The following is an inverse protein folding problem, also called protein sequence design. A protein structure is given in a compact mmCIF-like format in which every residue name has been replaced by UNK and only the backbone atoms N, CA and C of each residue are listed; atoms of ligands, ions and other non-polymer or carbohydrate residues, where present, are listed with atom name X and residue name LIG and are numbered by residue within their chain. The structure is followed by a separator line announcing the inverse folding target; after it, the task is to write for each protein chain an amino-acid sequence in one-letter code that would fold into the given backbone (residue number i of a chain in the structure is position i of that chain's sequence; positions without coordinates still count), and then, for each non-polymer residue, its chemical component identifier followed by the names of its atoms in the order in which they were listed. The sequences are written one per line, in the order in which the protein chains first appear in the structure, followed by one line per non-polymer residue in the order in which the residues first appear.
data_IF_103500533405
#
_entry.id   IF_103500533405
#
_cell.length_a   1.000
_cell.length_b   1.000
_cell.length_c   1.000
_cell.angle_alpha   90.00
_cell.angle_beta   90.00
_cell.angle_gamma   90.00
#
_symmetry.space_group_name_H-M   'P 1'
#
loop_
_entity.id
_entity.type
_entity.pdbx_description
1 polymer ?
#
# COMPACT_ATOMS: atom_id res chain seq x y z
N UNK A 1 -18.82 -6.47 -29.84
CA UNK A 1 -18.38 -4.90 -29.59
C UNK A 1 -19.69 -4.43 -28.93
N UNK A 2 -20.86 -4.72 -28.82
CA UNK A 2 -21.96 -4.15 -28.05
C UNK A 2 -21.59 -4.65 -26.22
N UNK A 3 -20.81 -5.67 -26.18
CA UNK A 3 -20.76 -6.45 -24.81
C UNK A 3 -19.83 -5.07 -24.30
N UNK A 4 -18.82 -4.64 -24.49
CA UNK A 4 -17.88 -3.92 -24.26
C UNK A 4 -18.51 -2.08 -23.78
N UNK A 5 -19.58 -1.76 -24.74
CA UNK A 5 -20.38 -0.97 -23.90
C UNK A 5 -21.41 -1.08 -22.96
N UNK A 6 -21.69 -2.18 -22.50
CA UNK A 6 -22.59 -2.56 -21.49
C UNK A 6 -21.48 -2.28 -19.90
N UNK A 7 -20.09 -2.14 -20.07
CA UNK A 7 -19.44 -1.71 -19.37
C UNK A 7 -19.09 -0.43 -18.66
N UNK A 8 -19.46 0.20 -19.92
CA UNK A 8 -18.90 1.75 -19.54
C UNK A 8 -19.35 2.51 -18.47
N UNK A 9 -20.75 2.18 -18.18
CA UNK A 9 -21.61 3.07 -16.77
C UNK A 9 -20.57 2.37 -15.82
N UNK A 10 -20.48 1.30 -15.69
CA UNK A 10 -19.40 0.87 -14.47
C UNK A 10 -18.09 1.52 -14.22
N UNK A 11 -17.22 1.47 -15.35
CA UNK A 11 -16.22 2.34 -15.26
C UNK A 11 -16.80 3.46 -15.49
N UNK A 12 -17.08 4.35 -15.56
CA UNK A 12 -17.42 5.59 -15.39
C UNK A 12 -17.83 6.01 -13.91
N UNK A 13 -18.03 5.07 -13.36
CA UNK A 13 -19.04 5.79 -11.97
C UNK A 13 -17.77 4.86 -10.81
N UNK A 14 -16.55 3.78 -11.40
CA UNK A 14 -15.83 3.85 -10.83
C UNK A 14 -14.22 5.33 -10.79
N UNK A 15 -14.44 5.71 -12.17
CA UNK A 15 -13.73 6.60 -12.33
C UNK A 15 -14.26 7.98 -11.38
N UNK A 16 -15.21 7.96 -11.64
CA UNK A 16 -15.77 9.38 -10.75
C UNK A 16 -15.81 8.91 -9.07
N UNK A 17 -16.05 7.84 -9.01
CA UNK A 17 -15.63 7.36 -7.14
C UNK A 17 -14.37 7.70 -7.28
N UNK A 18 -13.18 7.47 -7.96
CA UNK A 18 -11.59 7.39 -7.65
C UNK A 18 -11.55 8.93 -7.67
N UNK A 19 -12.03 10.24 -8.52
CA UNK A 19 -11.71 11.32 -8.49
C UNK A 19 -12.45 11.42 -7.04
N UNK A 20 -13.62 11.65 -6.26
CA UNK A 20 -14.43 11.70 -5.13
C UNK A 20 -13.32 11.53 -4.18
N UNK A 21 -12.76 10.21 -3.98
CA UNK A 21 -11.43 10.18 -3.07
C UNK A 21 -10.55 10.64 -3.05
N UNK A 22 -10.10 10.45 -4.31
CA UNK A 22 -8.66 11.87 -4.40
C UNK A 22 -8.82 13.63 -3.95
N UNK A 23 -9.93 13.82 -4.22
CA UNK A 23 -10.35 15.25 -3.63
C UNK A 23 -10.50 14.87 -2.13
N UNK A 24 -11.16 13.74 -1.31
CA UNK A 24 -10.98 13.80 -0.29
C UNK A 24 -9.91 13.82 0.34
N UNK A 25 -9.70 12.87 -0.03
CA UNK A 25 -7.79 12.27 -0.09
C UNK A 25 -7.02 13.93 0.18
N UNK A 26 -7.21 14.52 -0.58
CA UNK A 26 -6.38 15.91 -1.38
C UNK A 26 -6.30 16.91 -0.16
N UNK A 27 -8.01 17.27 0.33
CA UNK A 27 -8.58 17.87 1.41
C UNK A 27 -8.03 17.59 2.92
N UNK A 28 -7.50 16.52 3.16
CA UNK A 28 -6.77 16.26 4.34
C UNK A 28 -5.24 16.37 3.88
N UNK A 29 -4.76 15.80 2.96
CA UNK A 29 -3.02 15.93 2.85
C UNK A 29 -2.81 16.92 2.50
N UNK A 30 -2.91 17.43 1.36
CA UNK A 30 -2.76 19.57 0.65
C UNK A 30 -2.20 19.81 2.12
N UNK A 31 -3.21 20.63 2.82
CA UNK A 31 -3.12 21.43 3.47
C UNK A 31 -2.06 21.28 4.59
N UNK A 32 -2.04 19.52 5.21
CA UNK A 32 -1.58 19.25 6.33
C UNK A 32 0.24 19.18 5.86
N UNK A 33 0.40 18.65 4.63
CA UNK A 33 1.91 18.77 4.01
C UNK A 33 2.29 19.99 3.70
N UNK A 34 1.52 21.06 3.22
CA UNK A 34 1.67 22.58 3.48
C UNK A 34 2.07 23.01 5.09
N UNK A 35 1.65 22.82 6.37
CA UNK A 35 1.98 23.31 7.37
C UNK A 35 3.02 22.28 8.12
N UNK A 36 2.62 21.08 7.92
CA UNK A 36 3.45 19.65 9.03
C UNK A 36 4.74 19.32 7.83
N UNK A 37 5.11 19.99 6.89
CA UNK A 37 6.13 19.14 5.81
C UNK A 37 7.44 19.05 6.46
N UNK A 38 7.73 17.45 6.69
CA UNK A 38 9.41 17.27 6.44
C UNK A 38 10.07 18.60 5.82
N UNK A 39 9.34 18.33 4.59
CA UNK A 39 10.56 19.29 3.70
C UNK A 39 9.40 19.78 2.83
N UNK A 40 9.80 21.61 2.14
CA UNK A 40 9.13 22.13 1.02
C UNK A 40 9.52 21.26 -0.05
N UNK A 41 8.34 20.96 -0.54
CA UNK A 41 8.26 20.19 -2.03
C UNK A 41 7.59 21.24 -3.00
N UNK A 42 8.45 21.21 -4.19
CA UNK A 42 7.49 21.85 -5.11
C UNK A 42 7.52 21.28 -6.56
N UNK A 43 6.52 20.64 -6.73
CA UNK A 43 6.04 19.35 -7.74
C UNK A 43 5.67 20.27 -8.61
N UNK A 44 6.77 19.67 -9.90
CA UNK A 44 6.51 20.33 -11.47
C UNK A 44 5.02 19.52 -11.84
N UNK A 45 4.68 20.40 -12.87
CA UNK A 45 3.44 19.93 -13.47
C UNK A 45 3.30 18.41 -14.14
N UNK A 46 4.34 18.34 -14.28
CA UNK A 46 4.54 17.19 -14.87
C UNK A 46 4.71 15.98 -14.60
N UNK A 47 5.25 16.12 -13.01
CA UNK A 47 5.58 15.33 -12.02
C UNK A 47 4.24 14.84 -11.17
N UNK A 48 3.34 15.74 -10.76
CA UNK A 48 1.84 15.69 -10.80
C UNK A 48 1.15 15.16 -11.95
N UNK A 49 0.87 15.40 -13.40
CA UNK A 49 0.32 14.61 -13.97
C UNK A 49 0.75 13.50 -14.42
N UNK A 50 1.97 12.78 -14.04
CA UNK A 50 2.17 11.23 -13.87
C UNK A 50 1.98 10.49 -12.66
N UNK A 51 1.66 11.67 -11.03
CA UNK A 51 1.02 10.94 -9.68
C UNK A 51 -0.27 10.85 -10.11
N UNK A 52 -1.19 11.47 -10.91
CA UNK A 52 -2.67 11.43 -10.84
C UNK A 52 -2.67 10.19 -11.90
N UNK A 53 -2.40 10.05 -12.73
CA UNK A 53 -2.06 9.26 -14.33
C UNK A 53 -2.27 7.17 -13.45
N UNK A 54 -0.86 7.26 -12.77
CA UNK A 54 -0.59 6.19 -12.04
C UNK A 54 -1.53 5.89 -10.82
N UNK A 55 -2.34 7.09 -10.31
CA UNK A 55 -3.23 7.39 -9.42
C UNK A 55 -4.37 6.28 -9.68
N UNK A 56 -5.49 6.79 -10.54
CA UNK A 56 -6.28 5.94 -12.02
C UNK A 56 -5.95 5.01 -12.29
N UNK A 57 -4.75 4.18 -12.93
CA UNK A 57 -4.30 3.69 -13.19
C UNK A 57 -4.19 2.22 -12.22
N UNK A 58 -3.56 3.01 -11.11
CA UNK A 58 -3.27 1.06 -10.10
C UNK A 58 -4.38 1.54 -8.95
N UNK A 59 -5.13 2.34 -9.21
CA UNK A 59 -7.10 2.13 -8.58
C UNK A 59 -7.34 1.06 -9.35
N UNK A 60 -7.31 1.06 -10.65
CA UNK A 60 -8.68 0.34 -11.53
C UNK A 60 -7.89 -0.72 -11.98
N UNK A 61 -6.47 -0.95 -12.36
CA UNK A 61 -5.79 -2.64 -13.17
C UNK A 61 -5.53 -3.14 -12.36
N UNK A 62 -5.18 -3.25 -11.05
CA UNK A 62 -5.16 -3.88 -10.35
C UNK A 62 -6.44 -4.40 -9.81
N UNK A 63 -7.42 -3.67 -9.38
CA UNK A 63 -8.64 -4.56 -8.81
C UNK A 63 -9.44 -5.04 -9.64
N UNK A 64 -9.25 -4.61 -10.90
CA UNK A 64 -9.53 -5.78 -11.66
C UNK A 64 -9.02 -6.87 -12.41
N UNK A 65 -7.90 -6.67 -12.00
CA UNK A 65 -7.49 -8.69 -12.34
C UNK A 65 -7.10 -8.80 -10.65
N UNK A 66 -6.82 -8.57 -9.81
CA UNK A 66 -6.96 -9.12 -8.51
C UNK A 66 -8.16 -9.63 -8.49
N UNK A 67 -9.75 -9.27 -8.75
CA UNK A 67 -10.68 -9.98 -8.00
C UNK A 67 -11.15 -10.90 -8.80
N UNK A 68 -10.39 -11.14 -10.28
CA UNK A 68 -10.28 -12.29 -11.09
C UNK A 68 -9.38 -13.59 -10.23
N UNK A 69 -7.99 -13.29 -9.96
CA UNK A 69 -7.16 -13.96 -9.25
C UNK A 69 -7.74 -14.67 -7.97
N UNK A 70 -8.51 -13.44 -7.40
CA UNK A 70 -8.77 -14.13 -5.58
C UNK A 70 -10.09 -14.69 -5.90
N UNK A 71 -10.88 -14.72 -6.94
CA UNK A 71 -11.92 -15.76 -7.26
C UNK A 71 -11.21 -17.16 -7.55
N UNK A 72 -10.09 -17.13 -8.07
CA UNK A 72 -9.69 -18.64 -8.38
C UNK A 72 -9.18 -18.84 -6.69
N UNK A 73 -8.12 -18.32 -6.16
CA UNK A 73 -8.01 -18.66 -4.73
C UNK A 73 -9.13 -18.80 -3.99
N UNK A 74 -10.14 -18.36 -4.21
CA UNK A 74 -11.23 -18.46 -2.87
C UNK A 74 -11.89 -19.87 -3.50
N UNK A 75 -11.95 -20.73 -4.90
CA UNK A 75 -12.75 -21.54 -5.08
C UNK A 75 -11.73 -22.36 -4.62
N UNK A 76 -10.34 -22.46 -5.20
CA UNK A 76 -9.26 -23.19 -4.50
C UNK A 76 -9.36 -23.75 -3.21
N UNK A 77 -9.05 -23.00 -2.57
CA UNK A 77 -8.95 -22.74 -0.92
C UNK A 77 -10.71 -23.28 -0.32
N UNK A 78 -11.91 -23.43 -0.80
CA UNK A 78 -12.68 -23.74 -0.41
C UNK A 78 -13.03 -25.24 -0.75
N UNK A 79 -12.19 -25.59 -2.02
CA UNK A 79 -12.27 -27.47 -2.15
C UNK A 79 -11.26 -28.09 -1.22
N UNK A 80 -10.29 -27.13 -0.97
CA UNK A 80 -8.72 -27.90 -0.17
C UNK A 80 -9.46 -27.70 1.10
N UNK A 81 -10.04 -27.27 1.98
CA UNK A 81 -10.38 -26.53 3.33
C UNK A 81 -11.14 -27.54 3.91
N UNK A 82 -11.16 -28.09 5.10
CA UNK A 82 -11.84 -28.55 5.66
C UNK A 82 -13.48 -27.42 5.71
N UNK A 83 -14.69 -28.12 5.75
CA UNK A 83 -16.02 -26.80 5.83
C UNK A 83 -16.11 -26.31 7.24
N UNK A 84 -15.50 -26.95 8.12
CA UNK A 84 -15.18 -26.49 9.73
C UNK A 84 -14.49 -25.73 10.21
N UNK A 85 -13.54 -25.23 9.04
CA UNK A 85 -12.75 -24.20 9.22
C UNK A 85 -12.83 -22.74 8.49
N UNK A 86 -13.79 -22.60 7.81
CA UNK A 86 -14.22 -21.07 6.83
C UNK A 86 -16.07 -21.14 8.29
N UNK A 87 -16.01 -22.52 8.26
CA UNK A 87 -17.24 -22.31 9.47
C UNK A 87 -17.61 -21.43 10.68
N UNK A 88 -16.13 -21.96 11.54
CA UNK A 88 -15.32 -21.20 12.70
C UNK A 88 -14.86 -20.14 12.61
N UNK A 89 -14.28 -19.79 11.51
CA UNK A 89 -13.91 -18.80 11.14
C UNK A 89 -14.88 -17.53 10.89
N UNK A 90 -15.68 -17.58 10.04
CA UNK A 90 -17.27 -17.22 9.96
C UNK A 90 -18.28 -16.83 10.97
N UNK A 91 -17.97 -17.80 12.28
CA UNK A 91 -18.25 -17.59 13.57
C UNK A 91 -18.00 -16.29 14.61
N UNK A 92 -16.03 -16.11 14.28
CA UNK A 92 -15.64 -14.94 14.94
C UNK A 92 -16.54 -13.66 14.98
N UNK A 93 -16.86 -13.21 15.99
CA UNK A 93 -17.22 -11.53 16.15
C UNK A 93 -16.11 -11.10 14.91
N UNK A 94 -17.20 -9.68 14.14
CA UNK A 94 -16.49 -8.97 13.13
C UNK A 94 -15.01 -8.44 13.85
N UNK A 95 -15.16 -7.64 15.14
CA UNK A 95 -13.83 -7.51 15.79
C UNK A 95 -12.97 -8.00 15.49
N UNK A 96 -12.88 -9.32 15.99
CA UNK A 96 -12.00 -10.14 15.86
C UNK A 96 -11.55 -10.93 14.48
N UNK A 97 -12.55 -11.32 13.85
CA UNK A 97 -11.79 -11.65 12.51
C UNK A 97 -11.35 -10.22 11.66
N UNK A 98 -11.59 -9.02 12.23
CA UNK A 98 -10.78 -7.79 11.53
C UNK A 98 -9.54 -7.77 11.71
N UNK A 99 -9.36 -7.94 13.29
CA UNK A 99 -7.97 -7.86 13.76
C UNK A 99 -6.74 -8.70 13.46
N UNK A 100 -7.56 -10.35 13.11
CA UNK A 100 -6.46 -11.16 12.94
C UNK A 100 -6.46 -11.30 11.20
N UNK A 101 -7.40 -10.56 10.27
CA UNK A 101 -7.11 -10.46 8.93
C UNK A 101 -5.93 -9.18 8.73
N UNK A 102 -6.18 -8.27 9.32
CA UNK A 102 -5.24 -7.02 9.43
C UNK A 102 -4.02 -7.56 9.56
N UNK A 103 -3.55 -8.37 11.03
CA UNK A 103 -2.70 -9.22 11.24
C UNK A 103 -1.47 -9.72 10.02
N UNK A 104 -2.54 -11.16 9.97
CA UNK A 104 -2.46 -11.70 8.61
C UNK A 104 -2.17 -11.57 7.29
N UNK A 105 -3.23 -10.24 7.35
CA UNK A 105 -2.75 -9.57 5.89
C UNK A 105 -1.34 -8.60 6.02
N UNK A 106 -0.90 -8.10 6.91
CA UNK A 106 0.06 -7.62 7.02
C UNK A 106 1.38 -8.29 7.11
N UNK A 107 1.17 -9.58 7.50
CA UNK A 107 2.60 -10.91 7.48
C UNK A 107 2.34 -10.81 5.86
N UNK A 108 1.90 -11.49 4.91
CA UNK A 108 1.48 -11.43 3.65
C UNK A 108 2.07 -10.29 3.20
N UNK A 109 2.07 -8.71 3.47
CA UNK A 109 2.59 -7.57 2.67
C UNK A 109 3.66 -7.63 3.09
N UNK A 110 4.56 -7.47 4.23
CA UNK A 110 5.29 -7.64 4.94
C UNK A 110 6.12 -8.45 3.48
N UNK A 111 6.04 -9.86 3.93
CA UNK A 111 6.99 -10.59 3.11
C UNK A 111 6.91 -10.22 1.50
N UNK A 112 5.82 -10.36 0.80
CA UNK A 112 5.57 -9.43 -0.43
C UNK A 112 6.53 -8.39 -0.85
N UNK A 113 6.86 -7.26 0.49
CA UNK A 113 7.41 -6.19 -0.25
C UNK A 113 8.82 -6.38 -0.02
N UNK A 114 9.12 -7.22 1.43
CA UNK A 114 10.63 -7.41 1.64
C UNK A 114 10.92 -8.67 0.12
N UNK A 115 10.29 -9.13 -0.39
CA UNK A 115 10.77 -10.32 -1.81
C UNK A 115 10.76 -8.97 -2.64
N UNK A 116 9.90 -7.86 -3.22
CA UNK A 116 9.85 -7.34 -4.27
C UNK A 116 11.78 -6.31 -3.70
N UNK A 117 12.32 -6.15 -2.60
CA UNK A 117 13.78 -5.74 -2.46
C UNK A 117 14.51 -6.75 -3.00
N UNK A 118 14.57 -8.13 -2.41
CA UNK A 118 15.37 -8.86 -2.45
C UNK A 118 15.51 -9.83 -4.20
N UNK A 119 14.79 -9.86 -4.28
CA UNK A 119 14.33 -10.67 -5.96
C UNK A 119 14.61 -9.91 -6.95
N UNK A 120 15.49 -9.76 -8.06
CA UNK A 120 15.43 -8.66 -8.96
C UNK A 120 14.46 -8.44 -9.97
N UNK A 121 14.18 -9.61 -10.34
CA UNK A 121 12.75 -9.63 -11.20
C UNK A 121 11.46 -8.58 -10.14
N UNK A 122 10.87 -8.92 -9.40
CA UNK A 122 10.21 -7.88 -8.62
C UNK A 122 10.69 -6.51 -8.26
N UNK A 123 12.17 -6.29 -7.65
CA UNK A 123 12.81 -5.17 -7.78
C UNK A 123 12.39 -4.62 -9.14
N UNK A 124 12.91 -4.45 -9.62
CA UNK A 124 12.53 -3.98 -11.59
C UNK A 124 11.03 -3.13 -11.17
N UNK A 125 9.99 -3.85 -11.26
CA UNK A 125 8.98 -3.24 -10.95
C UNK A 125 8.40 -1.88 -9.55
N UNK A 126 9.10 -3.00 -8.59
CA UNK A 126 8.91 -2.28 -7.58
C UNK A 126 9.61 -0.52 -7.32
N UNK A 127 11.36 -0.60 -8.12
CA UNK A 127 12.03 0.57 -7.93
C UNK A 127 11.04 1.73 -8.62
N UNK A 128 10.11 1.37 -8.99
CA UNK A 128 9.32 3.02 -9.94
C UNK A 128 8.80 3.09 -8.62
N UNK A 129 8.17 2.64 -7.54
CA UNK A 129 7.90 3.11 -6.37
C UNK A 129 8.75 3.46 -5.83
N UNK A 130 10.27 3.50 -5.54
CA UNK A 130 11.10 3.78 -5.14
C UNK A 130 12.19 4.88 -5.86
N UNK A 131 11.24 5.58 -7.26
CA UNK A 131 11.82 6.14 -7.96
C UNK A 131 12.48 7.65 -7.68
N UNK A 132 10.69 8.52 -6.65
CA UNK A 132 10.27 9.93 -6.25
C UNK A 132 11.80 10.01 -5.19
N UNK A 133 11.95 11.34 -5.71
CA UNK A 133 13.45 11.89 -4.43
C UNK A 133 12.35 12.57 -3.77
N UNK A 134 11.00 12.70 -3.83
CA UNK A 134 10.41 13.21 -2.82
C UNK A 134 9.32 12.89 -2.73
N UNK A 135 9.03 12.30 -1.09
CA UNK A 135 8.01 11.58 -0.78
C UNK A 135 6.66 12.71 -0.36
N UNK A 136 5.57 12.45 -0.41
CA UNK A 136 4.17 13.25 -0.05
C UNK A 136 3.00 12.12 -0.49
N UNK A 137 2.17 11.97 -0.05
CA UNK A 137 0.77 11.21 0.39
C UNK A 137 0.43 10.35 -1.38
N UNK A 138 0.39 11.17 -2.46
CA UNK A 138 -0.20 10.42 -3.79
C UNK A 138 1.20 9.20 -4.11
N UNK A 139 2.59 9.68 -3.30
CA UNK A 139 3.60 8.40 -4.05
C UNK A 139 3.25 7.17 -3.47
N UNK A 140 2.30 6.74 -2.71
CA UNK A 140 1.16 5.66 -1.97
C UNK A 140 0.97 4.72 -3.61
N UNK A 141 1.10 5.95 -4.77
CA UNK A 141 0.22 4.68 -5.82
C UNK A 141 1.34 4.99 -7.01
N UNK A 142 2.17 5.91 -6.99
CA UNK A 142 3.31 6.03 -7.83
C UNK A 142 4.24 4.41 -7.83
N UNK A 143 3.97 3.61 -8.54
CA UNK A 143 3.80 2.57 -8.50
C UNK A 143 3.53 1.56 -10.19
N UNK A 144 4.45 0.48 -9.88
CA UNK A 144 4.02 -0.53 -11.88
C UNK A 144 2.95 -1.37 -11.31
N UNK A 145 1.90 -1.55 -12.35
CA UNK A 145 0.61 -1.98 -11.54
C UNK A 145 1.07 -3.61 -11.24
N UNK A 146 2.29 -4.00 -11.97
CA UNK A 146 2.68 -5.23 -11.02
C UNK A 146 2.81 -5.83 -10.40
N UNK A 147 3.88 -4.42 -9.34
CA UNK A 147 4.17 -4.47 -7.91
C UNK A 147 3.06 -4.54 -7.11
N UNK A 148 1.90 -3.25 -7.87
CA UNK A 148 0.55 -3.28 -7.18
C UNK A 148 -0.38 -4.85 -7.05
N UNK A 149 -0.19 -5.63 -8.02
CA UNK A 149 -0.57 -6.54 -8.26
C UNK A 149 -0.46 -7.63 -6.94
N UNK A 150 1.22 -7.97 -7.44
CA UNK A 150 2.10 -8.57 -6.57
C UNK A 150 2.11 -8.81 -4.95
N UNK A 151 2.18 -7.62 -4.26
CA UNK A 151 2.48 -7.16 -3.56
C UNK A 151 0.76 -7.49 -2.03
N UNK A 152 -0.14 -6.88 -3.21
CA UNK A 152 -1.73 -7.26 -2.76
C UNK A 152 -2.04 -8.97 -2.80
N UNK A 153 -1.50 -9.69 -4.05
CA UNK A 153 -1.61 -11.23 -3.53
C UNK A 153 -0.91 -11.53 -2.24
N UNK A 154 0.33 -11.27 -2.10
CA UNK A 154 0.78 -11.94 -0.75
C UNK A 154 -0.11 -11.02 0.02
N UNK A 155 -0.63 -10.36 0.04
CA UNK A 155 -1.40 -9.39 1.74
C UNK A 155 -3.01 -10.44 1.83
N UNK A 156 -3.16 -10.65 0.40
CA UNK A 156 -4.68 -11.13 0.74
C UNK A 156 -4.83 -12.22 0.24
N UNK A 157 -3.68 -13.19 -0.23
CA UNK A 157 -4.18 -14.65 -0.50
C UNK A 157 -4.46 -15.51 0.76
N UNK A 158 -3.28 -14.94 1.83
CA UNK A 158 -3.52 -15.47 2.78
C UNK A 158 -4.59 -15.57 3.80
N UNK A 159 -5.68 -14.94 3.43
CA UNK A 159 -7.39 -14.34 4.26
C UNK A 159 -8.07 -15.22 3.54
N UNK A 160 -7.78 -16.02 1.88
CA UNK A 160 -8.86 -16.45 1.81
C UNK A 160 -8.46 -18.07 1.66
N UNK A 161 -7.23 -18.36 1.91
CA UNK A 161 -7.01 -19.66 2.27
C UNK A 161 -7.15 -20.15 3.85
N UNK A 162 -7.06 -18.95 4.28
CA UNK A 162 -7.55 -19.40 6.16
C UNK A 162 -9.38 -18.73 6.24
N UNK A 163 -9.82 -18.55 4.87
CA UNK A 163 -11.25 -18.76 5.25
C UNK A 163 -11.63 -16.96 5.83
N UNK A 164 -11.25 -16.46 6.34
CA UNK A 164 -11.31 -15.16 6.16
C UNK A 164 -12.16 -14.12 5.37
N UNK A 165 -11.43 -14.24 4.19
CA UNK A 165 -12.21 -13.99 2.93
C UNK A 165 -12.93 -14.70 2.18
N UNK A 166 -14.20 -14.83 1.99
CA UNK A 166 -14.93 -15.99 1.70
C UNK A 166 -16.36 -15.81 1.51
N UNK A 167 -17.10 -16.32 0.92
CA UNK A 167 -18.28 -16.80 0.29
C UNK A 167 -19.34 -17.29 1.42
N UNK A 168 -19.04 -17.12 2.75
CA UNK A 168 -20.32 -17.78 3.60
C UNK A 168 -20.91 -17.01 3.61
N UNK A 169 -22.24 -17.21 4.11
CA UNK A 169 -23.53 -16.94 3.97
C UNK A 169 -23.96 -15.14 4.77
N UNK A 170 -23.23 -14.99 5.37
CA UNK A 170 -23.17 -13.76 6.05
C UNK A 170 -22.29 -12.51 4.79
N UNK A 171 -21.46 -13.11 3.89
CA UNK A 171 -20.41 -12.11 3.25
C UNK A 171 -19.62 -11.33 4.20
N UNK A 172 -18.04 -11.95 4.08
CA UNK A 172 -17.52 -11.45 4.51
C UNK A 172 -16.88 -9.90 4.29
N UNK A 173 -17.27 -8.95 4.57
CA UNK A 173 -17.29 -7.46 4.86
C UNK A 173 -15.27 -7.00 4.77
N UNK A 174 -14.69 -8.26 5.78
CA UNK A 174 -13.44 -8.10 5.92
C UNK A 174 -12.53 -7.83 5.25
N UNK A 175 -12.39 -8.53 3.88
CA UNK A 175 -11.23 -8.15 3.13
C UNK A 175 -11.25 -6.70 2.65
N UNK A 176 -12.43 -6.22 2.45
CA UNK A 176 -12.69 -5.15 1.88
C UNK A 176 -12.31 -3.54 2.86
N UNK A 177 -12.99 -3.79 4.17
CA UNK A 177 -12.09 -3.62 5.43
C UNK A 177 -10.72 -2.87 5.55
N UNK A 178 -10.32 -4.31 5.11
CA UNK A 178 -8.46 -4.48 5.17
C UNK A 178 -8.09 -3.65 4.26
N UNK A 179 -8.38 -3.86 2.87
CA UNK A 179 -7.92 -2.62 1.24
C UNK A 179 -8.32 -1.61 1.88
N UNK A 180 -9.09 -0.89 2.56
CA UNK A 180 -9.55 0.67 2.79
C UNK A 180 -8.49 0.80 3.91
N UNK A 181 -8.94 0.24 5.19
CA UNK A 181 -7.60 0.63 6.16
C UNK A 181 -6.16 0.45 5.56
N UNK A 182 -5.72 -0.70 4.93
CA UNK A 182 -4.46 -0.45 4.24
C UNK A 182 -4.32 0.78 3.17
N UNK A 183 -4.97 0.68 2.70
CA UNK A 183 -5.06 2.04 1.66
C UNK A 183 -4.86 3.23 2.24
N UNK A 184 -5.88 3.42 3.20
CA UNK A 184 -5.66 4.74 3.88
C UNK A 184 -4.75 5.16 4.82
N UNK A 185 -3.89 3.96 5.38
CA UNK A 185 -2.62 4.30 5.91
C UNK A 185 -1.67 4.07 5.35
N UNK A 186 -1.67 3.66 4.12
CA UNK A 186 -0.66 4.01 2.85
C UNK A 186 -0.43 4.84 2.34
N UNK A 187 -1.46 6.27 1.94
CA UNK A 187 -1.61 7.54 1.74
C UNK A 187 -0.68 7.92 3.40
N UNK A 188 -1.08 7.59 4.19
CA UNK A 188 -0.80 8.63 5.47
C UNK A 188 1.03 8.41 5.64
N UNK A 189 1.42 7.00 5.36
CA UNK A 189 2.56 7.07 5.53
C UNK A 189 3.68 7.45 4.59
N UNK A 190 3.23 7.28 3.40
CA UNK A 190 3.83 8.30 2.40
C UNK A 190 3.76 9.77 1.79
N UNK A 191 2.80 10.21 3.31
CA UNK A 191 2.69 11.78 3.09
C UNK A 191 3.74 12.60 3.62
N UNK A 192 4.11 13.36 3.15
CA UNK A 192 5.20 14.59 3.49
C UNK A 192 5.17 14.93 5.24
N UNK A 193 4.57 14.41 6.10
CA UNK A 193 4.37 14.71 7.32
C UNK A 193 5.52 14.56 9.07
N UNK A 194 5.76 15.69 9.14
CA UNK A 194 6.56 15.03 9.95
C UNK A 194 5.88 14.55 11.35
N UNK A 195 5.24 13.59 11.37
CA UNK A 195 4.66 12.65 12.35
C UNK A 195 5.56 11.39 12.62
N UNK A 196 5.74 11.60 13.99
CA UNK A 196 6.66 11.05 15.22
C UNK A 196 5.69 10.15 16.27
N UNK A 197 5.50 8.77 16.52
CA UNK A 197 4.73 9.09 17.92
C UNK A 197 5.61 8.00 18.98
N UNK A 198 6.50 7.98 18.58
CA UNK A 198 7.66 7.97 20.28
C UNK A 198 7.53 6.41 20.22
N UNK A 199 6.80 5.71 21.48
CA UNK A 199 7.06 4.35 22.01
C UNK A 199 5.76 3.66 20.96
N UNK A 200 4.50 4.35 20.14
CA UNK A 200 3.76 3.97 19.43
C UNK A 200 4.47 2.90 18.41
N UNK A 201 5.20 3.89 17.77
CA UNK A 201 6.20 3.46 16.36
C UNK A 201 6.47 1.71 16.44
N UNK A 202 6.77 1.56 17.57
CA UNK A 202 7.09 -0.12 17.29
C UNK A 202 5.81 -1.00 17.18
N UNK A 203 4.62 -0.86 16.84
CA UNK A 203 3.49 -0.73 17.12
C UNK A 203 2.39 -0.31 15.58
N UNK A 204 2.50 0.70 15.48
CA UNK A 204 2.11 1.29 14.52
C UNK A 204 2.85 2.45 13.14
N UNK A 205 2.58 2.03 12.41
CA UNK A 205 3.78 2.55 10.86
C UNK A 205 3.72 4.36 11.07
N UNK A 206 4.54 4.89 10.66
CA UNK A 206 4.53 6.46 10.63
C UNK A 206 5.35 6.92 9.81
N UNK A 207 4.70 8.05 8.87
CA UNK A 207 5.83 8.66 7.85
C UNK A 207 7.09 8.87 8.56
N UNK A 208 7.77 8.99 9.75
CA UNK A 208 9.20 8.46 9.92
C UNK A 208 9.25 7.55 9.67
N UNK A 209 8.58 5.99 9.97
CA UNK A 209 9.13 4.99 9.96
C UNK A 209 9.21 4.23 8.82
N UNK A 210 8.34 4.89 7.06
CA UNK A 210 7.92 4.41 5.78
C UNK A 210 8.79 5.71 5.27
N UNK A 211 9.51 6.64 5.92
CA UNK A 211 10.66 7.34 5.08
C UNK A 211 11.70 6.96 5.19
N UNK A 212 12.47 6.39 5.99
CA UNK A 212 13.46 5.36 6.00
C UNK A 212 13.21 4.32 5.37
N UNK A 213 12.11 3.78 4.78
CA UNK A 213 12.49 2.85 4.28
C UNK A 213 12.49 2.96 2.23
N UNK A 214 11.81 4.18 1.91
CA UNK A 214 12.24 5.07 1.00
C UNK A 214 13.75 5.76 0.85
N UNK A 215 14.38 5.55 1.75
CA UNK A 215 16.01 6.27 1.48
C UNK A 215 16.83 5.59 0.77
N UNK A 216 17.55 6.40 -0.26
CA UNK A 216 18.20 6.05 -1.38
C UNK A 216 20.11 6.25 -0.40
N UNK A 217 20.20 6.07 0.61
CA UNK A 217 21.49 6.06 1.61
C UNK A 217 21.35 5.18 2.82
N UNK A 218 22.33 4.29 2.97
CA UNK A 218 22.28 3.35 4.03
C UNK A 218 21.90 3.79 4.97
N UNK A 219 21.24 3.26 6.12
CA UNK A 219 21.00 1.80 5.66
C UNK A 219 20.01 1.52 4.69
N UNK A 220 20.11 0.62 3.61
CA UNK A 220 19.07 -0.01 2.80
C UNK A 220 17.85 -0.85 2.89
N UNK A 221 16.86 -1.25 2.27
CA UNK A 221 16.32 -3.12 2.86
C UNK A 221 16.02 -2.35 4.31
N UNK A 222 15.17 -1.93 4.68
CA UNK A 222 14.44 -2.00 6.05
C UNK A 222 13.30 -1.35 6.09
N UNK A 223 11.96 -1.97 6.58
CA UNK A 223 10.77 -1.14 7.17
C UNK A 223 10.26 -1.60 6.63
N UNK A 224 9.60 -3.20 6.19
CA UNK A 224 8.85 -3.04 5.16
C UNK A 224 7.69 -3.04 5.43
N UNK A 225 7.09 -3.08 6.71
CA UNK A 225 5.67 -3.13 7.19
C UNK A 225 4.98 -1.83 6.77
N UNK A 226 4.07 -1.98 6.41
CA UNK A 226 2.96 -0.86 6.18
C UNK A 226 2.13 -0.19 6.79
N UNK A 227 1.72 -1.36 7.88
CA UNK A 227 0.51 -0.94 9.09
C UNK A 227 1.11 -1.24 10.59
N UNK A 228 2.30 -2.13 10.67
CA UNK A 228 2.18 -2.97 12.16
C UNK A 228 4.20 -3.45 12.10
N UNK A 229 4.70 -2.45 12.04
CA UNK A 229 6.33 -2.48 12.19
C UNK A 229 6.95 -2.99 13.27
N UNK A 230 6.18 -3.73 14.20
CA UNK A 230 6.86 -4.75 15.18
C UNK A 230 6.95 -6.13 14.37
N UNK A 231 6.33 -6.44 12.90
CA UNK A 231 6.95 -7.41 12.32
C UNK A 231 8.57 -7.27 11.80
N UNK A 232 9.10 -6.07 11.44
CA UNK A 232 10.33 -5.55 10.93
C UNK A 232 11.28 -5.68 11.98
N UNK A 233 10.81 -5.96 13.52
CA UNK A 233 11.47 -6.04 14.81
C UNK A 233 11.69 -7.74 14.73
N UNK A 234 10.70 -8.22 14.46
CA UNK A 234 10.68 -9.81 14.88
C UNK A 234 11.29 -10.43 13.30
N UNK A 235 11.39 -9.78 12.63
CA UNK A 235 12.00 -10.58 11.30
C UNK A 235 13.62 -9.53 10.54
N UNK A 236 14.20 -8.73 11.71
CA UNK A 236 15.62 -7.96 11.57
C UNK A 236 15.56 -6.67 10.60
N UNK A 237 14.81 -6.12 10.51
CA UNK A 237 14.66 -4.84 9.81
C UNK A 237 14.35 -3.80 10.07
N UNK A 238 13.95 -3.61 11.38
CA UNK A 238 13.22 -2.23 11.81
C UNK A 238 14.69 -0.85 11.89
N UNK A 239 14.80 -0.15 11.48
CA UNK A 239 15.39 1.10 11.54
C UNK A 239 14.55 2.34 11.72
N UNK A 240 15.11 3.21 13.08
CA UNK A 240 13.86 4.75 13.00
C UNK A 240 14.77 5.45 14.18
N UNK A 241 15.87 6.07 13.61
CA UNK A 241 16.50 7.28 14.58
C UNK A 241 15.92 8.18 14.49
N UNK A 242 16.08 8.95 15.05
CA UNK A 242 15.04 10.44 15.54
C UNK A 242 15.36 11.15 14.42
N UNK A 243 16.62 11.39 13.39
CA UNK A 243 16.50 11.97 12.47
C UNK A 243 15.81 11.91 11.06
N UNK A 244 15.82 12.49 10.03
CA UNK A 244 14.89 11.92 8.89
C UNK A 244 16.05 11.67 8.19
N UNK A 245 15.77 10.51 7.05
CA UNK A 245 16.60 10.61 6.18
C UNK A 245 17.25 11.70 5.25
N UNK A 246 18.59 11.58 4.40
CA UNK A 246 19.25 12.56 4.15
C UNK A 246 18.37 13.09 2.43
N UNK A 247 18.05 11.71 1.94
CA UNK A 247 17.78 11.58 0.76
C UNK A 247 16.79 10.03 0.22
N UNK A 248 15.77 10.64 -0.67
CA UNK A 248 14.82 9.35 -1.05
C UNK A 248 15.21 8.95 -2.54
N UNK A 249 14.84 7.99 -3.19
CA UNK A 249 15.03 7.38 -4.29
C UNK A 249 15.36 6.43 -4.25
N UNK A 250 16.03 5.89 -5.78
CA UNK A 250 16.64 5.00 -6.02
C UNK A 250 18.40 4.87 -5.85
N UNK A 251 19.01 4.09 -4.70
CA UNK A 251 20.88 4.23 -4.32
C UNK A 251 21.26 3.81 -5.63
N UNK A 252 22.07 5.09 -5.43
CA UNK A 252 23.16 5.43 -6.95
C UNK A 252 22.40 6.37 -7.72
N UNK A 253 21.09 6.89 -8.31
CA UNK A 253 20.78 7.55 -9.34
C UNK A 253 21.87 8.77 -8.89
N UNK A 254 22.13 9.36 -10.10
CA UNK A 254 23.23 10.92 -9.79
C UNK A 254 22.17 11.72 -8.93
N UNK A 255 22.53 12.14 -8.03
CA UNK A 255 22.11 13.62 -7.31
C UNK A 255 22.23 14.64 -8.23
N UNK A 256 20.66 14.88 -8.87
CA UNK A 256 20.43 16.06 -9.30
C UNK A 256 21.00 17.55 -8.72
N UNK A 257 21.65 18.47 -9.03
CA UNK A 257 22.24 19.80 -7.80
C UNK A 257 20.98 20.07 -7.49
N UNK A 258 20.64 20.40 -6.11
CA UNK A 258 19.27 21.24 -5.83
C UNK A 258 19.29 22.52 -6.79
N UNK A 259 17.73 22.74 -7.66
CA UNK A 259 17.86 23.72 -8.03
C UNK A 259 18.12 24.99 -6.72
N UNK A 260 19.13 25.94 -6.87
CA UNK A 260 18.73 27.35 -6.31
C UNK A 260 17.12 27.85 -6.42
N UNK A 261 16.77 27.50 -4.59
CA UNK A 261 15.16 28.19 -4.34
C UNK A 261 15.12 29.69 -5.64
N UNK A 262 14.69 30.12 -6.28
CA UNK A 262 14.34 31.02 -6.53
C UNK A 262 12.86 31.69 -5.57
#
# INVERSE_FOLDING_TARGET
MNDILAYLPTFAVNVVRLGVWLVLLSLVFVPLERWLSVRKVRLSRRALAINLGLYFLNSLLPAAILSALMAVVAVGAQAALPAALPAAVGALPLVIKLLLSLLIAEVGFYWGHRLSHKLPWLWHFHAVHHQPEHLYFLINTHAHPVDMIVTRLFGMTPLYILGLAGASAGGSVTPALVIIIGTVWGFFIHSNLRVRLGPLESLIATPAFHHWHHTSIAPLDRNFSSTLPFLDRVFGTWYLPDSWPLAYGIANAPVKPSEPAN
#
